data_IF_657878712574
#
_entry.id   IF_657878712574
#
_cell.length_a   1.000
_cell.length_b   1.000
_cell.length_c   1.000
_cell.angle_alpha   90.00
_cell.angle_beta   90.00
_cell.angle_gamma   90.00
#
_symmetry.space_group_name_H-M   'P 1'
#
loop_
_entity.id
_entity.type
_entity.pdbx_description
1 polymer ?
#
# COMPACT_ATOMS: atom_id res chain seq x y z
N UNK A 1 0.04 6.70 31.49
CA UNK A 1 -0.49 6.47 30.10
C UNK A 1 -1.85 5.13 30.79
N UNK A 2 -3.31 5.72 29.78
CA UNK A 2 -3.85 4.50 30.22
C UNK A 2 -3.83 3.86 29.13
N UNK A 3 -3.94 2.68 29.36
CA UNK A 3 -3.17 1.61 28.45
C UNK A 3 -5.10 1.57 27.60
N UNK A 4 -5.19 1.95 26.85
CA UNK A 4 -6.73 2.13 25.41
C UNK A 4 -6.45 0.54 24.56
N UNK A 5 -7.75 -0.22 24.86
CA UNK A 5 -7.67 -1.47 24.29
C UNK A 5 -7.91 -0.72 22.78
N UNK A 6 -7.23 -1.81 21.82
CA UNK A 6 -7.24 -1.20 20.32
C UNK A 6 -8.75 -1.40 19.71
N UNK A 7 -9.11 -1.25 19.03
CA UNK A 7 -10.78 -1.50 18.40
C UNK A 7 -10.31 -2.97 17.65
N UNK A 8 -9.38 -3.47 17.41
CA UNK A 8 -9.02 -4.92 17.42
C UNK A 8 -9.32 -5.83 18.37
N UNK A 9 -9.03 -5.56 19.60
CA UNK A 9 -9.10 -5.90 21.17
C UNK A 9 -10.14 -5.69 21.85
N UNK A 10 -11.20 -4.90 21.08
CA UNK A 10 -12.67 -4.69 22.06
C UNK A 10 -13.28 -6.14 21.47
N UNK A 11 -13.60 -6.56 22.78
CA UNK A 11 -14.75 -7.87 22.44
C UNK A 11 -16.23 -7.49 22.74
N UNK A 12 -16.81 -8.57 22.02
CA UNK A 12 -18.42 -8.77 22.16
C UNK A 12 -18.68 -8.30 23.55
N UNK A 13 -20.36 -7.53 23.78
CA UNK A 13 -21.04 -7.08 25.04
C UNK A 13 -19.92 -6.36 26.15
N UNK A 14 -18.59 -5.83 25.69
CA UNK A 14 -18.00 -4.85 26.75
C UNK A 14 -18.23 -3.48 26.10
N UNK A 15 -18.12 -2.43 26.80
CA UNK A 15 -17.95 -1.03 26.67
C UNK A 15 -17.06 -0.64 27.14
N UNK A 16 -16.58 0.69 25.92
CA UNK A 16 -14.86 1.24 26.24
C UNK A 16 -15.27 2.53 25.90
N UNK A 17 -14.36 3.53 26.71
CA UNK A 17 -14.40 4.88 26.79
C UNK A 17 -13.25 5.24 26.41
N UNK A 18 -12.98 5.93 25.51
CA UNK A 18 -11.51 6.27 24.56
C UNK A 18 -11.50 7.24 24.10
N UNK A 19 -10.75 7.90 23.46
CA UNK A 19 -10.36 8.60 22.82
C UNK A 19 -10.01 8.12 21.25
N UNK A 20 -10.61 9.33 20.62
CA UNK A 20 -10.47 8.85 18.93
C UNK A 20 -10.66 9.48 17.95
N UNK A 21 -10.26 9.21 16.70
CA UNK A 21 -10.44 10.57 15.74
C UNK A 21 -11.61 10.19 14.75
N UNK A 22 -12.28 11.30 14.49
CA UNK A 22 -13.40 10.78 13.39
C UNK A 22 -12.85 11.39 11.96
N UNK A 23 -13.39 10.49 11.41
CA UNK A 23 -12.75 10.64 10.03
C UNK A 23 -13.81 10.48 8.96
N UNK A 24 -15.00 10.64 9.12
CA UNK A 24 -16.08 10.92 8.56
C UNK A 24 -17.21 10.74 9.56
N UNK A 25 -18.87 11.31 8.93
CA UNK A 25 -19.65 11.72 9.86
C UNK A 25 -20.88 11.46 8.39
N UNK A 26 -21.66 10.41 8.42
CA UNK A 26 -22.65 10.10 7.13
C UNK A 26 -23.87 9.81 7.80
N UNK A 27 -25.11 10.84 7.68
CA UNK A 27 -26.45 10.93 8.28
C UNK A 27 -27.09 9.89 7.50
N UNK A 28 -27.55 8.90 8.22
CA UNK A 28 -28.77 8.20 7.26
C UNK A 28 -30.60 8.20 8.05
N UNK A 29 -31.50 7.55 7.70
CA UNK A 29 -32.61 7.61 8.00
C UNK A 29 -32.44 5.84 8.47
N UNK A 30 -33.50 5.68 9.37
CA UNK A 30 -33.90 4.44 9.73
C UNK A 30 -34.85 4.15 9.82
N UNK A 31 -35.52 2.44 9.61
CA UNK A 31 -37.03 2.43 8.24
C UNK A 31 -37.91 3.17 9.66
N UNK A 32 -37.39 3.32 10.99
CA UNK A 32 -38.68 4.06 11.70
C UNK A 32 -38.83 5.62 11.29
N UNK A 33 -37.67 5.89 10.39
CA UNK A 33 -37.94 7.82 10.23
C UNK A 33 -36.68 8.19 11.13
N UNK A 34 -36.36 7.32 11.90
CA UNK A 34 -35.81 8.45 13.02
C UNK A 34 -33.78 8.56 12.50
N UNK A 35 -33.41 9.91 12.42
CA UNK A 35 -31.93 9.79 11.91
C UNK A 35 -31.16 8.82 12.66
N UNK A 36 -29.82 8.72 12.00
CA UNK A 36 -28.29 8.14 12.73
C UNK A 36 -27.35 8.27 11.88
N UNK A 37 -26.57 8.19 12.83
CA UNK A 37 -25.18 8.77 12.05
C UNK A 37 -24.58 7.46 11.96
N UNK A 38 -23.84 7.41 11.25
CA UNK A 38 -22.66 6.42 10.90
C UNK A 38 -21.24 7.07 10.79
N UNK A 39 -20.57 6.69 11.74
CA UNK A 39 -19.26 7.68 12.25
C UNK A 39 -18.29 6.44 11.74
N UNK A 40 -17.44 6.94 11.15
CA UNK A 40 -15.87 6.45 10.68
C UNK A 40 -14.57 7.00 11.82
N UNK A 41 -14.37 5.78 12.62
CA UNK A 41 -13.43 6.32 13.84
C UNK A 41 -12.16 5.58 13.47
N UNK A 42 -11.29 6.34 14.02
CA UNK A 42 -9.88 5.68 13.78
C UNK A 42 -8.97 5.58 15.62
N UNK A 43 -8.39 4.88 15.83
CA UNK A 43 -7.14 5.26 17.18
C UNK A 43 -5.70 4.66 16.39
N UNK A 44 -5.59 4.77 15.57
CA UNK A 44 -4.39 5.25 15.03
C UNK A 44 -3.45 4.00 14.33
N UNK A 45 -4.52 2.72 14.84
CA UNK A 45 -3.82 1.47 14.25
C UNK A 45 -4.72 0.65 13.55
N UNK A 46 -5.98 1.04 13.86
CA UNK A 46 -7.38 0.08 13.14
C UNK A 46 -8.54 1.87 12.81
N UNK A 47 -9.39 1.10 12.09
CA UNK A 47 -10.78 1.92 11.57
C UNK A 47 -11.70 1.14 11.45
N UNK A 48 -13.05 1.93 12.50
CA UNK A 48 -14.39 0.55 12.75
C UNK A 48 -15.15 2.02 11.90
N UNK A 49 -16.38 1.56 11.81
CA UNK A 49 -17.78 2.16 11.92
C UNK A 49 -18.81 2.07 13.01
N UNK A 50 -19.03 3.43 13.65
CA UNK A 50 -19.75 2.87 14.65
C UNK A 50 -21.31 3.62 14.56
N UNK A 51 -22.23 3.36 14.72
CA UNK A 51 -23.26 3.66 14.40
C UNK A 51 -23.98 4.89 15.91
N UNK A 52 -24.51 6.15 16.06
CA UNK A 52 -25.53 6.56 16.66
C UNK A 52 -26.40 7.06 16.43
N UNK A 53 -27.48 6.26 17.12
CA UNK A 53 -29.13 6.29 16.64
C UNK A 53 -29.39 7.76 17.51
N UNK A 54 -30.89 7.98 16.79
CA UNK A 54 -30.93 9.17 17.15
C UNK A 54 -30.52 10.21 17.33
N UNK A 55 -29.54 10.48 16.45
CA UNK A 55 -28.77 11.98 16.42
C UNK A 55 -28.14 12.34 14.72
N UNK A 56 -28.88 13.29 14.36
CA UNK A 56 -28.24 14.27 13.37
C UNK A 56 -26.89 14.69 13.40
N UNK A 57 -26.58 14.72 11.85
CA UNK A 57 -24.94 15.82 11.67
C UNK A 57 -25.00 16.75 12.44
N UNK A 58 -26.05 17.48 12.66
CA UNK A 58 -26.51 19.06 13.27
C UNK A 58 -26.38 18.95 15.26
N UNK A 59 -26.95 17.72 15.48
CA UNK A 59 -26.66 17.34 16.91
C UNK A 59 -24.75 16.88 17.24
N UNK A 60 -24.21 16.66 16.42
CA UNK A 60 -22.90 15.99 16.54
C UNK A 60 -21.71 17.46 16.67
N UNK A 61 -22.28 18.25 16.00
CA UNK A 61 -21.49 19.11 15.40
C UNK A 61 -22.11 20.36 17.12
N UNK A 62 -22.91 20.37 17.44
CA UNK A 62 -23.12 21.01 18.85
C UNK A 62 -22.62 20.78 19.79
N UNK A 63 -22.45 19.43 19.33
CA UNK A 63 -21.45 18.75 20.72
C UNK A 63 -19.46 18.52 20.72
N UNK A 64 -19.64 19.57 19.54
CA UNK A 64 -17.93 19.68 19.16
C UNK A 64 -17.46 18.53 18.13
N UNK A 65 -18.82 17.53 17.56
CA UNK A 65 -18.10 16.37 17.24
C UNK A 65 -17.87 16.63 15.49
N UNK A 66 -17.13 16.60 15.14
CA UNK A 66 -16.92 17.34 13.51
C UNK A 66 -15.96 15.96 12.83
N UNK A 67 -15.75 16.30 11.60
CA UNK A 67 -14.65 15.30 10.90
C UNK A 67 -13.65 15.97 10.93
N UNK A 68 -12.37 15.29 11.13
CA UNK A 68 -11.01 15.59 11.27
C UNK A 68 -10.99 16.16 12.60
N UNK A 69 -11.47 15.85 13.81
CA UNK A 69 -11.45 16.44 15.42
C UNK A 69 -11.19 14.96 16.37
N UNK A 70 -10.31 15.15 17.31
CA UNK A 70 -10.40 14.22 17.87
C UNK A 70 -11.33 14.50 19.52
N UNK A 71 -12.54 13.24 19.28
CA UNK A 71 -13.61 12.85 19.90
C UNK A 71 -13.00 12.17 21.30
N UNK A 72 -14.02 12.38 22.59
CA UNK A 72 -14.38 11.22 23.25
C UNK A 72 -14.94 10.60 23.26
N UNK A 73 -15.01 9.10 23.26
CA UNK A 73 -16.28 8.43 22.68
C UNK A 73 -16.75 7.38 23.94
N UNK A 74 -18.17 6.78 23.79
CA UNK A 74 -18.24 5.09 24.42
C UNK A 74 -18.89 4.60 23.59
N UNK A 75 -18.13 3.13 23.62
CA UNK A 75 -18.28 2.55 22.30
C UNK A 75 -18.76 0.74 22.86
N UNK A 76 -20.13 0.74 22.67
CA UNK A 76 -20.48 -0.39 23.11
C UNK A 76 -20.59 -1.51 21.59
N UNK A 77 -19.66 -2.61 22.53
CA UNK A 77 -19.51 -3.89 20.81
C UNK A 77 -20.88 -4.92 20.97
N UNK A 78 -21.32 -4.97 20.15
CA UNK A 78 -22.32 -5.76 20.05
C UNK A 78 -22.11 -7.09 18.66
N UNK A 79 -23.05 -7.87 18.71
CA UNK A 79 -22.95 -8.86 17.60
C UNK A 79 -23.82 -8.71 16.53
N UNK A 80 -23.89 -8.67 15.55
CA UNK A 80 -24.60 -8.46 13.93
C UNK A 80 -24.72 -8.95 13.08
N UNK A 81 -25.44 -10.06 12.69
CA UNK A 81 -25.27 -10.69 11.71
C UNK A 81 -23.52 -11.82 11.62
N UNK A 82 -23.25 -12.38 12.55
CA UNK A 82 -22.16 -12.71 13.39
C UNK A 82 -21.01 -12.23 13.07
N UNK A 83 -21.17 -10.41 12.63
CA UNK A 83 -20.03 -9.86 13.11
C UNK A 83 -20.03 -8.62 14.04
N UNK A 84 -18.88 -8.39 14.71
CA UNK A 84 -18.91 -7.50 15.75
C UNK A 84 -19.50 -5.80 15.06
N UNK A 85 -20.69 -5.21 16.06
CA UNK A 85 -21.04 -3.46 15.37
C UNK A 85 -20.88 -3.31 16.74
N UNK A 86 -20.32 -2.14 16.35
CA UNK A 86 -20.15 -1.00 17.29
C UNK A 86 -21.32 0.43 17.00
N UNK A 87 -21.73 0.47 18.37
CA UNK A 87 -22.93 1.61 18.79
C UNK A 87 -22.05 2.24 20.00
N UNK A 88 -22.19 3.65 19.33
CA UNK A 88 -21.95 4.82 20.29
C UNK A 88 -22.95 5.10 20.81
N UNK A 89 -22.48 5.14 22.50
CA UNK A 89 -23.57 5.43 23.32
C UNK A 89 -23.51 6.84 24.04
N UNK A 90 -22.52 7.56 23.76
CA UNK A 90 -22.30 8.88 23.92
C UNK A 90 -20.47 9.54 22.83
N UNK A 91 -20.67 10.44 22.40
CA UNK A 91 -19.52 11.24 21.98
C UNK A 91 -19.33 12.72 22.15
N UNK A 92 -18.41 13.44 22.07
CA UNK A 92 -17.89 14.31 22.52
C UNK A 92 -16.63 14.88 22.12
N UNK A 93 -16.37 16.09 21.67
CA UNK A 93 -14.95 16.81 21.24
C UNK A 93 -14.27 16.38 22.54
N UNK A 94 -12.90 15.77 22.43
CA UNK A 94 -11.92 15.69 23.49
C UNK A 94 -11.52 16.96 24.00
N UNK A 95 -11.71 17.49 24.93
CA UNK A 95 -10.99 18.22 25.82
C UNK A 95 -9.52 18.27 26.01
N UNK A 96 -8.75 16.95 25.66
CA UNK A 96 -7.48 16.50 26.20
C UNK A 96 -6.54 17.23 25.64
N UNK A 97 -5.32 17.68 26.71
CA UNK A 97 -3.86 18.79 25.50
C UNK A 97 -3.36 17.21 25.50
N UNK A 98 -3.19 16.30 25.96
CA UNK A 98 -2.37 15.39 25.96
C UNK A 98 -2.34 14.28 24.52
N UNK A 99 -3.55 14.86 23.46
CA UNK A 99 -3.87 13.92 22.70
C UNK A 99 -3.69 14.98 21.09
N UNK A 100 -2.97 14.36 20.29
CA UNK A 100 -3.57 15.22 19.21
C UNK A 100 -3.87 14.43 18.00
N UNK A 101 -4.59 15.26 16.59
CA UNK A 101 -4.95 14.39 15.52
C UNK A 101 -4.09 13.15 14.76
N UNK A 102 -2.55 13.89 15.13
CA UNK A 102 -0.91 12.60 14.45
C UNK A 102 -1.19 11.44 15.25
N UNK A 103 -1.63 11.36 16.68
CA UNK A 103 -1.48 10.18 17.48
C UNK A 103 -2.47 9.55 17.09
N UNK A 104 -3.60 9.38 16.23
CA UNK A 104 -4.80 8.80 15.71
C UNK A 104 -4.32 8.70 13.82
N UNK A 105 -3.33 9.08 13.44
CA UNK A 105 -2.83 8.87 11.77
C UNK A 105 -2.45 7.37 11.84
N UNK A 106 -2.90 6.58 11.14
CA UNK A 106 -2.32 5.17 11.08
C UNK A 106 -0.95 5.42 10.63
N UNK A 107 0.44 5.59 11.72
CA UNK A 107 1.59 5.31 10.99
C UNK A 107 1.92 4.03 10.09
N UNK A 108 3.01 4.15 9.11
CA UNK A 108 3.56 3.26 8.20
C UNK A 108 4.21 2.09 9.45
N UNK A 109 3.94 0.65 9.18
CA UNK A 109 4.68 -0.41 9.99
C UNK A 109 5.91 -0.36 9.57
N UNK A 110 6.55 0.76 8.64
CA UNK A 110 8.36 0.36 8.38
C UNK A 110 9.17 1.81 8.19
N UNK A 111 10.43 2.33 8.61
CA UNK A 111 10.69 3.23 7.98
C UNK A 111 10.90 3.78 6.70
N UNK A 112 10.04 4.87 6.24
CA UNK A 112 10.04 5.25 4.98
C UNK A 112 10.90 5.94 4.17
N UNK A 113 11.93 6.53 5.12
CA UNK A 113 13.16 6.64 4.57
C UNK A 113 14.36 5.75 3.93
N UNK A 114 14.17 4.82 5.18
CA UNK A 114 15.29 3.73 4.90
C UNK A 114 14.81 3.10 3.34
N UNK A 115 13.45 3.03 3.56
CA UNK A 115 12.49 2.19 2.06
C UNK A 115 13.18 2.88 0.98
N UNK A 116 12.81 3.78 1.29
CA UNK A 116 13.14 4.72 -0.08
C UNK A 116 14.56 4.49 -0.37
N UNK A 117 15.45 4.64 0.47
CA UNK A 117 16.97 4.63 -0.21
C UNK A 117 17.24 2.64 -0.39
N UNK A 118 16.36 2.47 -0.29
CA UNK A 118 16.82 0.70 -0.62
C UNK A 118 16.58 0.50 -1.87
N UNK A 119 15.09 1.41 -2.24
CA UNK A 119 14.31 1.16 -3.61
C UNK A 119 15.59 2.02 -4.40
N UNK A 120 15.77 3.01 -4.53
CA UNK A 120 17.03 4.19 -5.63
C UNK A 120 18.20 3.46 -5.48
N UNK A 121 18.62 3.20 -4.05
CA UNK A 121 20.08 2.00 -4.18
C UNK A 121 20.00 0.33 -5.27
N UNK A 122 18.51 -0.24 -5.29
CA UNK A 122 18.46 -0.79 -5.73
C UNK A 122 18.48 -0.60 -7.72
N UNK A 123 17.77 0.32 -7.65
CA UNK A 123 17.07 1.30 -9.02
C UNK A 123 19.07 1.88 -9.73
N UNK A 124 19.72 1.95 -8.80
CA UNK A 124 20.98 2.58 -8.96
C UNK A 124 21.62 1.78 -9.33
N UNK A 125 21.89 0.52 -8.84
CA UNK A 125 22.83 -1.00 -9.07
C UNK A 125 22.78 -1.99 -9.56
N UNK A 126 21.04 -1.92 -10.62
CA UNK A 126 20.67 -3.02 -11.70
C UNK A 126 21.21 -2.43 -12.91
N UNK A 127 21.66 -1.12 -13.31
CA UNK A 127 22.19 -0.72 -14.08
C UNK A 127 23.93 -1.61 -14.76
N UNK A 128 23.53 -2.21 -15.81
CA UNK A 128 25.40 -2.67 -16.19
C UNK A 128 25.57 -2.13 -18.03
N UNK A 129 27.14 -1.38 -17.36
CA UNK A 129 26.80 -0.19 -18.34
C UNK A 129 27.10 -0.83 -19.97
N UNK A 130 27.05 -0.33 -20.83
CA UNK A 130 27.31 -0.91 -22.33
C UNK A 130 27.75 0.71 -23.08
N UNK A 131 27.97 0.03 -24.12
CA UNK A 131 28.16 1.04 -25.23
C UNK A 131 26.78 1.70 -25.77
N UNK A 132 25.63 1.85 -25.69
CA UNK A 132 24.38 2.75 -25.46
C UNK A 132 24.26 3.54 -25.19
N UNK A 133 24.88 3.13 -24.13
CA UNK A 133 25.00 4.43 -22.75
C UNK A 133 26.00 5.24 -23.27
N UNK A 134 26.31 5.66 -24.12
CA UNK A 134 27.60 6.79 -24.91
C UNK A 134 26.19 7.47 -25.84
N UNK A 135 25.39 7.35 -25.90
CA UNK A 135 24.32 7.67 -26.68
C UNK A 135 23.00 8.03 -26.02
N UNK A 136 21.96 7.31 -25.65
CA UNK A 136 21.05 6.95 -24.39
C UNK A 136 21.40 6.40 -23.30
N UNK A 137 19.72 7.23 -22.78
CA UNK A 137 20.17 7.42 -21.57
C UNK A 137 19.92 6.19 -20.95
N UNK A 138 20.42 5.76 -19.88
CA UNK A 138 20.23 4.44 -19.06
C UNK A 138 19.12 4.71 -18.52
N UNK A 139 18.22 3.15 -18.69
CA UNK A 139 16.88 3.64 -18.03
C UNK A 139 16.40 3.25 -16.53
N UNK A 140 17.78 2.95 -16.27
CA UNK A 140 17.87 3.09 -14.85
C UNK A 140 17.77 4.87 -14.48
N UNK A 141 18.40 5.39 -15.22
CA UNK A 141 18.40 6.72 -14.42
C UNK A 141 17.60 7.26 -15.10
N UNK A 142 16.92 6.87 -16.13
CA UNK A 142 15.48 7.62 -16.39
C UNK A 142 14.70 6.86 -15.38
N UNK A 143 14.42 6.03 -14.95
CA UNK A 143 13.44 5.52 -13.81
C UNK A 143 13.70 6.39 -12.57
N UNK A 144 15.28 6.32 -11.89
CA UNK A 144 15.52 7.34 -10.82
C UNK A 144 15.08 8.60 -11.18
N UNK A 145 15.08 9.27 -12.34
CA UNK A 145 14.61 10.48 -12.69
C UNK A 145 12.81 10.78 -12.25
N UNK A 146 12.08 10.08 -12.92
CA UNK A 146 10.28 9.78 -12.89
C UNK A 146 10.35 10.08 -11.12
N UNK A 147 11.21 8.58 -10.50
CA UNK A 147 11.15 8.57 -9.18
C UNK A 147 10.89 9.95 -7.53
N UNK A 148 12.27 10.11 -7.92
CA UNK A 148 12.96 11.23 -7.51
C UNK A 148 11.89 13.03 -7.57
N UNK A 149 11.41 12.66 -8.89
CA UNK A 149 10.87 13.88 -9.52
C UNK A 149 9.33 14.08 -8.23
N UNK A 150 8.95 12.78 -8.57
CA UNK A 150 7.47 12.25 -7.63
C UNK A 150 7.69 11.96 -5.96
N UNK A 151 9.06 11.70 -5.49
CA UNK A 151 9.29 11.43 -3.97
C UNK A 151 8.04 11.86 -2.95
N UNK A 152 7.95 12.91 -3.08
CA UNK A 152 7.09 13.25 -1.91
C UNK A 152 5.86 12.32 -1.76
N UNK A 153 5.07 12.75 -3.07
CA UNK A 153 4.14 11.44 -3.57
C UNK A 153 3.96 10.21 -2.91
N UNK A 154 5.29 9.77 -3.57
CA UNK A 154 5.31 8.74 -4.03
C UNK A 154 5.40 7.64 -2.35
N UNK A 155 6.18 8.47 -1.47
CA UNK A 155 6.54 8.04 0.02
C UNK A 155 5.18 8.20 0.58
N UNK A 156 4.10 8.94 0.68
CA UNK A 156 2.53 9.00 0.92
C UNK A 156 1.76 8.27 0.78
N UNK A 157 1.71 7.70 -0.49
CA UNK A 157 0.61 7.44 -1.76
C UNK A 157 0.40 5.81 -1.13
N UNK A 158 -0.79 5.33 -0.85
CA UNK A 158 -1.36 3.85 -0.44
C UNK A 158 -0.96 3.25 -2.05
N UNK A 159 -0.81 2.04 -1.80
CA UNK A 159 -1.24 1.10 -3.03
C UNK A 159 -2.27 0.98 -3.09
N UNK A 160 -3.25 0.64 -2.75
CA UNK A 160 -4.84 0.23 -2.70
C UNK A 160 -5.58 0.88 -1.25
N UNK A 161 -6.91 1.18 -2.07
CA UNK A 161 -8.30 1.27 -1.12
C UNK A 161 -8.47 0.75 0.18
N UNK A 162 -8.51 -0.77 -0.16
CA UNK A 162 -9.51 -1.62 0.75
C UNK A 162 -8.70 -2.90 0.81
N UNK A 163 -7.92 -3.15 -0.10
CA UNK A 163 -7.22 -4.87 -0.11
C UNK A 163 -5.86 -5.12 0.26
N UNK A 164 -4.67 -4.05 0.28
CA UNK A 164 -3.23 -4.47 0.50
C UNK A 164 -2.79 -3.01 0.51
N UNK A 165 -2.25 -3.06 1.32
CA UNK A 165 -1.18 -1.38 1.13
C UNK A 165 -1.93 -0.84 1.74
N UNK A 166 -3.06 -0.08 1.88
CA UNK A 166 -4.14 0.39 2.19
C UNK A 166 -3.76 1.41 3.22
N UNK A 167 -2.51 1.79 3.82
CA UNK A 167 -2.01 3.05 4.25
C UNK A 167 -0.97 3.45 3.75
N UNK A 168 -0.90 4.67 4.70
CA UNK A 168 0.13 6.20 4.40
C UNK A 168 1.74 5.17 3.50
N UNK A 169 2.36 5.70 2.75
CA UNK A 169 3.30 5.05 2.33
C UNK A 169 3.28 3.55 1.68
N UNK A 170 2.22 3.15 1.82
CA UNK A 170 1.53 1.47 1.54
C UNK A 170 2.44 1.19 -0.23
N UNK A 171 2.28 2.29 -0.89
CA UNK A 171 3.09 2.46 -2.42
C UNK A 171 4.40 2.19 -2.34
N UNK A 172 5.35 2.80 -1.42
CA UNK A 172 6.42 2.44 -1.40
C UNK A 172 6.68 1.00 -0.92
N UNK A 173 6.29 1.22 0.09
CA UNK A 173 6.46 -0.20 0.75
C UNK A 173 6.49 -1.60 -0.12
N UNK A 174 5.30 -1.73 -0.96
CA UNK A 174 4.63 -2.50 -2.44
C UNK A 174 6.14 -2.64 -2.92
N UNK A 175 6.44 -1.76 -3.66
CA UNK A 175 7.28 -0.96 -4.71
C UNK A 175 8.52 -1.25 -4.71
N UNK A 176 9.02 -1.20 -3.08
CA UNK A 176 10.60 -1.65 -2.32
C UNK A 176 10.70 -3.28 -2.22
N UNK A 177 9.19 -3.82 -2.12
CA UNK A 177 9.23 -5.64 -1.64
C UNK A 177 9.62 -6.14 -3.32
N UNK A 178 8.73 -5.69 -4.44
CA UNK A 178 9.00 -5.62 -5.35
C UNK A 178 10.26 -5.74 -6.69
N UNK A 179 10.69 -4.78 -6.03
CA UNK A 179 12.15 -4.34 -6.30
C UNK A 179 13.34 -4.99 -6.15
N UNK A 180 13.05 -5.74 -4.79
CA UNK A 180 13.96 -6.32 -4.30
C UNK A 180 13.66 -7.78 -4.65
N UNK A 181 12.79 -8.27 -4.93
CA UNK A 181 12.41 -9.98 -5.95
C UNK A 181 12.78 -9.80 -6.56
N UNK A 182 12.41 -8.60 -7.58
CA UNK A 182 13.39 -8.67 -8.97
C UNK A 182 14.37 -8.62 -9.11
N UNK A 183 15.84 -8.21 -8.31
CA UNK A 183 16.95 -8.11 -7.81
C UNK A 183 17.19 -9.87 -7.95
N UNK A 184 16.51 -10.64 -7.10
CA UNK A 184 17.00 -12.10 -6.97
C UNK A 184 16.50 -12.88 -7.96
N UNK A 185 15.42 -12.45 -8.97
CA UNK A 185 14.54 -13.19 -9.67
C UNK A 185 15.80 -13.48 -10.89
N UNK A 186 15.85 -11.93 -11.01
CA UNK A 186 17.13 -11.32 -12.58
C UNK A 186 18.57 -12.54 -11.78
N UNK A 187 19.06 -12.98 -10.68
CA UNK A 187 19.96 -13.39 -10.50
C UNK A 187 19.62 -14.92 -10.99
N UNK A 188 18.69 -15.71 -10.54
CA UNK A 188 18.45 -16.56 -11.19
C UNK A 188 18.00 -16.76 -12.48
N UNK A 189 17.37 -15.66 -13.26
CA UNK A 189 16.95 -16.31 -14.60
C UNK A 189 17.70 -14.99 -16.13
N UNK A 190 19.39 -15.77 -16.01
CA UNK A 190 20.10 -14.20 -16.30
C UNK A 190 19.11 -14.24 -17.64
N UNK A 191 18.60 -14.80 -18.63
CA UNK A 191 18.12 -14.36 -19.79
C UNK A 191 16.88 -13.40 -19.69
N UNK A 192 16.68 -13.06 -18.79
CA UNK A 192 15.57 -11.54 -18.23
C UNK A 192 16.78 -10.51 -18.50
N UNK A 193 16.66 -9.23 -19.20
CA UNK A 193 16.88 -8.10 -18.91
C UNK A 193 16.68 -7.27 -17.17
N UNK A 194 17.92 -7.70 -16.43
CA UNK A 194 17.63 -7.29 -15.36
C UNK A 194 17.17 -5.83 -15.21
N UNK A 195 18.04 -4.58 -15.63
CA UNK A 195 17.86 -3.39 -15.66
C UNK A 195 16.28 -3.18 -16.11
N UNK A 196 15.47 -3.82 -17.05
CA UNK A 196 14.39 -3.73 -17.44
C UNK A 196 13.35 -4.19 -16.18
N UNK A 197 13.39 -5.38 -15.82
CA UNK A 197 12.58 -5.71 -14.76
C UNK A 197 12.22 -5.16 -13.68
N UNK A 198 13.70 -4.75 -13.17
CA UNK A 198 13.75 -3.78 -12.09
C UNK A 198 12.95 -2.74 -11.86
N UNK A 199 13.55 -1.69 -13.10
CA UNK A 199 12.75 -0.69 -13.49
C UNK A 199 11.83 -0.70 -13.67
N UNK A 200 10.72 -1.44 -14.19
CA UNK A 200 9.76 -2.27 -14.56
C UNK A 200 8.59 -2.34 -13.17
N UNK A 201 9.53 -2.86 -12.22
CA UNK A 201 8.89 -3.41 -10.80
C UNK A 201 9.00 -1.71 -10.31
N UNK A 202 9.80 -1.05 -10.58
CA UNK A 202 9.99 0.33 -9.47
C UNK A 202 8.77 1.48 -10.33
N UNK A 203 8.12 1.01 -11.55
CA UNK A 203 7.50 2.05 -11.57
C UNK A 203 5.80 1.56 -12.15
N UNK A 204 5.76 0.32 -12.18
CA UNK A 204 4.44 -0.46 -12.34
C UNK A 204 3.21 0.54 -11.53
N UNK A 205 3.57 0.88 -10.70
CA UNK A 205 2.18 1.36 -9.62
C UNK A 205 2.15 3.15 -9.73
N UNK A 206 3.20 3.62 -10.49
CA UNK A 206 3.59 4.97 -10.46
C UNK A 206 2.39 5.82 -10.38
N UNK A 207 1.70 5.51 -11.46
CA UNK A 207 0.17 6.09 -11.56
C UNK A 207 -0.72 6.20 -10.35
N UNK A 208 -0.61 5.40 -9.24
CA UNK A 208 -1.41 5.48 -8.00
C UNK A 208 -1.21 7.13 -7.78
N UNK A 209 0.09 7.73 -7.21
CA UNK A 209 0.56 9.10 -7.11
C UNK A 209 -0.62 10.04 -7.47
N UNK A 210 -1.68 9.74 -9.04
CA UNK A 210 -2.29 10.61 -9.48
C UNK A 210 -3.89 10.01 -9.54
N UNK A 211 -3.92 8.56 -9.63
CA UNK A 211 -4.97 7.77 -9.39
C UNK A 211 -5.48 7.95 -8.15
N UNK A 212 -5.21 8.30 -6.72
CA UNK A 212 -5.90 8.54 -5.55
C UNK A 212 -5.19 9.96 -4.62
N UNK A 213 -5.98 9.85 -4.15
CA UNK A 213 -5.05 11.14 -2.65
C UNK A 213 -5.23 10.56 -1.44
N UNK A 214 -3.93 10.53 -0.92
CA UNK A 214 -4.34 10.39 0.71
C UNK A 214 -4.29 11.24 1.71
N UNK A 215 -5.19 11.54 1.98
CA UNK A 215 -5.83 12.97 2.92
C UNK A 215 -3.91 12.74 4.81
N UNK A 216 -4.41 13.71 5.18
CA UNK A 216 -3.69 14.04 6.43
C UNK A 216 -3.99 12.92 7.02
N UNK A 217 -5.04 12.58 7.17
CA UNK A 217 -6.04 11.21 8.09
C UNK A 217 -5.77 10.08 7.67
N UNK A 218 -5.06 9.75 6.64
CA UNK A 218 -5.08 8.68 5.76
C UNK A 218 -5.74 7.99 5.01
N UNK A 219 -7.04 9.04 4.92
CA UNK A 219 -8.10 8.71 4.33
C UNK A 219 -8.13 8.36 2.58
N UNK A 220 -8.13 7.66 2.08
CA UNK A 220 -7.66 7.16 0.98
C UNK A 220 -9.18 7.33 -0.28
N UNK A 221 -9.05 8.42 -1.39
CA UNK A 221 -10.05 8.71 -2.21
C UNK A 221 -9.66 8.32 -3.74
N UNK A 222 -10.15 7.86 -4.44
CA UNK A 222 -10.35 8.31 -5.76
C UNK A 222 -10.02 9.05 -6.17
N UNK A 223 -9.74 9.79 -7.16
CA UNK A 223 -9.77 11.33 -8.10
C UNK A 223 -10.35 11.15 -9.26
N UNK A 224 -11.39 12.05 -9.89
CA UNK A 224 -11.74 11.78 -10.69
C UNK A 224 -11.11 11.12 -12.12
N UNK A 225 -9.92 11.67 -12.26
CA UNK A 225 -9.02 10.88 -13.59
C UNK A 225 -8.83 9.67 -13.26
N UNK A 226 -8.25 9.56 -11.79
CA UNK A 226 -8.25 7.77 -11.15
C UNK A 226 -9.20 7.14 -11.54
N UNK A 227 -10.42 7.38 -11.41
CA UNK A 227 -11.99 6.98 -11.84
C UNK A 227 -11.95 6.37 -13.49
N UNK A 228 -11.82 7.10 -14.06
CA UNK A 228 -11.79 7.51 -15.85
C UNK A 228 -10.67 6.98 -16.49
N UNK A 229 -9.54 7.14 -15.79
CA UNK A 229 -8.20 6.59 -16.42
C UNK A 229 -7.50 4.78 -15.90
N UNK A 230 -7.48 4.59 -14.68
CA UNK A 230 -6.86 4.18 -13.93
C UNK A 230 -5.49 3.81 -13.41
N UNK A 231 -4.93 3.78 -13.13
CA UNK A 231 -3.28 3.79 -12.41
C UNK A 231 -2.84 3.54 -13.66
N UNK A 232 -2.88 2.01 -14.47
CA UNK A 232 -2.17 1.50 -15.28
C UNK A 232 -1.46 2.50 -16.48
N UNK A 233 -3.02 3.15 -17.12
CA UNK A 233 -3.03 4.27 -18.19
C UNK A 233 -2.14 5.43 -17.86
N UNK A 234 -2.48 5.78 -16.22
CA UNK A 234 -1.97 7.32 -15.93
C UNK A 234 -0.16 6.96 -15.89
N UNK A 235 -0.10 5.99 -15.21
CA UNK A 235 1.64 5.80 -14.95
C UNK A 235 2.54 5.37 -16.72
N UNK A 236 1.82 4.91 -17.37
CA UNK A 236 2.28 4.51 -19.07
C UNK A 236 1.83 6.28 -19.85
N UNK A 237 1.43 7.47 -19.48
CA UNK A 237 1.04 8.57 -19.40
C UNK A 237 2.15 8.82 -18.84
N UNK A 238 2.54 9.32 -17.72
CA UNK A 238 3.60 10.04 -16.88
C UNK A 238 5.04 9.72 -17.05
N UNK A 239 5.69 8.35 -18.19
CA UNK A 239 6.62 8.40 -17.87
C UNK A 239 6.61 9.10 -19.44
N UNK A 240 5.60 9.55 -20.36
CA UNK A 240 6.05 10.09 -21.72
C UNK A 240 6.16 11.49 -21.74
N UNK A 241 5.81 12.18 -20.16
CA UNK A 241 6.35 13.55 -19.94
C UNK A 241 7.67 14.09 -19.71
N UNK A 242 8.35 12.57 -19.29
CA UNK A 242 9.74 12.81 -19.06
C UNK A 242 10.74 12.50 -20.40
N UNK A 243 10.05 12.20 -21.46
CA UNK A 243 10.72 11.84 -22.94
C UNK A 243 10.92 13.07 -23.35
N UNK A 244 9.85 14.02 -23.06
CA UNK A 244 10.00 15.46 -23.58
C UNK A 244 11.44 15.97 -23.28
N UNK A 245 12.31 16.03 -22.29
CA UNK A 245 12.87 16.89 -21.14
C UNK A 245 13.94 15.78 -20.75
N UNK A 246 14.53 15.34 -21.39
CA UNK A 246 16.17 14.07 -21.47
C UNK A 246 17.44 15.08 -20.59
N UNK A 247 17.84 13.77 -20.28
CA UNK A 247 19.45 14.93 -19.34
C UNK A 247 20.66 15.05 -20.64
N UNK A 248 20.85 16.38 -20.91
CA UNK A 248 21.70 16.98 -22.04
C UNK A 248 23.10 16.52 -22.32
N UNK A 249 23.67 15.37 -21.42
CA UNK A 249 24.73 14.55 -21.66
C UNK A 249 24.21 13.05 -22.47
N UNK A 250 23.02 13.15 -22.97
CA UNK A 250 22.71 12.23 -23.60
C UNK A 250 22.24 12.69 -24.76
N UNK A 251 22.36 12.18 -26.03
CA UNK A 251 21.91 12.65 -27.25
C UNK A 251 20.42 12.09 -27.60
N UNK A 252 19.76 10.86 -27.16
CA UNK A 252 18.77 10.72 -27.01
C UNK A 252 18.11 9.87 -25.44
N UNK A 253 16.32 9.72 -25.18
CA UNK A 253 16.21 8.79 -24.56
C UNK A 253 15.77 7.35 -25.40
N UNK A 254 16.28 6.58 -24.71
CA UNK A 254 15.87 5.36 -25.79
C UNK A 254 14.10 4.57 -25.80
N UNK A 255 13.92 5.24 -26.84
CA UNK A 255 12.58 4.98 -27.31
C UNK A 255 11.99 3.27 -26.99
N UNK A 256 12.76 2.64 -27.54
CA UNK A 256 12.23 1.15 -27.21
C UNK A 256 12.43 0.58 -25.97
N UNK A 257 13.23 1.40 -25.05
CA UNK A 257 13.16 0.37 -24.14
C UNK A 257 12.09 1.23 -22.86
N UNK A 258 11.99 2.36 -23.21
CA UNK A 258 10.83 3.28 -22.86
C UNK A 258 9.17 2.50 -22.88
N UNK A 259 9.20 2.50 -24.25
CA UNK A 259 8.20 1.62 -24.87
C UNK A 259 8.00 0.40 -24.15
N UNK A 260 8.90 -0.46 -23.96
CA UNK A 260 9.22 -1.81 -22.60
C UNK A 260 8.54 -1.37 -21.41
N UNK A 261 8.80 -0.24 -20.81
CA UNK A 261 8.51 0.13 -19.90
C UNK A 261 7.36 0.60 -19.35
N UNK A 262 6.22 1.02 -19.96
CA UNK A 262 5.18 1.58 -20.81
C UNK A 262 4.50 0.36 -21.16
N UNK A 263 4.75 -0.72 -21.96
CA UNK A 263 4.24 -2.04 -22.05
C UNK A 263 3.74 -2.67 -20.72
N UNK A 264 5.26 -3.16 -19.61
CA UNK A 264 5.26 -3.26 -18.77
C UNK A 264 3.84 -2.86 -17.49
N UNK A 265 4.03 -1.02 -17.72
CA UNK A 265 2.79 -0.65 -16.44
C UNK A 265 1.62 -1.57 -17.28
N UNK A 266 1.04 -1.20 -18.67
CA UNK A 266 0.39 -1.42 -18.80
C UNK A 266 -0.44 -3.07 -19.24
N UNK A 267 0.88 -3.93 -18.53
CA UNK A 267 0.30 -4.99 -18.60
C UNK A 267 0.50 -6.17 -17.25
N UNK A 268 1.12 -5.26 -16.07
CA UNK A 268 1.29 -5.64 -14.68
C UNK A 268 0.15 -6.70 -14.08
N UNK A 269 -0.91 -6.05 -14.55
CA UNK A 269 -2.41 -6.85 -13.89
C UNK A 269 -2.57 -7.98 -15.05
N UNK A 270 -1.52 -8.71 -15.59
CA UNK A 270 -1.87 -10.31 -16.50
C UNK A 270 -2.77 -9.96 -17.80
N UNK A 271 -4.21 -9.99 -17.18
CA UNK A 271 -5.09 -10.40 -17.54
C UNK A 271 -6.18 -8.88 -17.98
N UNK A 272 -6.73 -9.00 -19.17
CA UNK A 272 -7.91 -7.96 -18.84
C UNK A 272 -8.93 -7.93 -17.71
N UNK A 273 -9.38 -8.91 -17.50
CA UNK A 273 -10.11 -9.29 -16.03
C UNK A 273 -9.82 -8.80 -15.11
N UNK A 274 -8.49 -8.48 -14.81
CA UNK A 274 -7.79 -7.84 -13.76
C UNK A 274 -7.23 -6.85 -13.71
N UNK A 275 -7.62 -5.92 -14.77
CA UNK A 275 -7.51 -5.13 -15.32
C UNK A 275 -6.20 -4.41 -16.11
N UNK A 276 -5.84 -5.40 -16.97
CA UNK A 276 -4.41 -5.54 -17.33
C UNK A 276 -4.98 -4.51 -18.68
N UNK A 277 -4.62 -3.07 -19.45
CA UNK A 277 -4.62 -2.87 -20.72
C UNK A 277 -4.39 -3.62 -22.01
N UNK A 278 -3.55 -4.61 -22.20
CA UNK A 278 -2.50 -5.43 -22.78
C UNK A 278 -1.97 -6.30 -21.43
N UNK A 279 -2.09 -7.71 -22.42
CA UNK A 279 -1.46 -8.55 -21.78
C UNK A 279 0.12 -8.73 -21.94
N UNK A 280 0.64 -9.38 -21.10
CA UNK A 280 2.37 -9.25 -21.19
C UNK A 280 3.07 -10.24 -22.78
N UNK A 281 3.75 -9.18 -23.13
CA UNK A 281 4.24 -9.78 -24.28
C UNK A 281 5.62 -10.13 -23.96
N UNK A 282 6.65 -9.41 -23.11
CA UNK A 282 7.87 -9.86 -22.63
C UNK A 282 8.45 -10.98 -21.37
N UNK A 283 9.27 -11.98 -21.61
CA UNK A 283 9.68 -12.59 -19.86
C UNK A 283 9.24 -11.77 -18.79
N UNK A 284 9.88 -10.14 -18.79
CA UNK A 284 10.04 -9.07 -17.59
C UNK A 284 8.41 -8.77 -17.23
N UNK A 285 7.67 -8.57 -18.32
CA UNK A 285 6.43 -8.28 -17.74
C UNK A 285 5.27 -9.73 -17.52
N UNK A 286 5.67 -10.38 -18.45
CA UNK A 286 5.46 -11.52 -17.09
C UNK A 286 5.57 -11.91 -15.68
N UNK A 287 7.11 -12.05 -15.78
CA UNK A 287 7.69 -12.12 -14.35
C UNK A 287 7.26 -11.00 -13.37
N UNK A 288 7.09 -9.65 -13.91
CA UNK A 288 6.72 -8.80 -12.74
C UNK A 288 4.85 -8.58 -12.11
N UNK A 289 4.19 -9.28 -13.52
CA UNK A 289 2.86 -9.43 -12.59
C UNK A 289 2.95 -10.88 -11.75
N UNK A 290 3.67 -11.56 -12.19
CA UNK A 290 3.84 -13.08 -11.42
C UNK A 290 4.53 -12.38 -10.16
N UNK A 291 5.69 -11.49 -9.60
CA UNK A 291 5.96 -11.12 -8.47
C UNK A 291 4.70 -10.20 -8.04
N UNK A 292 4.25 -9.28 -8.78
CA UNK A 292 2.85 -8.17 -8.24
C UNK A 292 1.90 -9.48 -7.74
N UNK A 293 1.28 -10.24 -8.03
CA UNK A 293 0.35 -11.54 -7.60
C UNK A 293 0.81 -11.81 -6.17
N UNK A 294 2.39 -12.27 -6.47
CA UNK A 294 2.94 -12.62 -5.17
C UNK A 294 2.46 -12.28 -4.27
N UNK A 295 3.32 -10.92 -3.71
CA UNK A 295 3.25 -9.61 -2.82
C UNK A 295 1.94 -9.43 -2.65
N UNK A 296 1.11 -9.07 -3.04
CA UNK A 296 -0.71 -8.87 -2.99
C UNK A 296 -0.82 -10.04 -2.18
N UNK A 297 -0.77 -11.34 -2.57
CA UNK A 297 -1.25 -12.24 -1.70
C UNK A 297 -0.96 -12.40 -0.34
N UNK A 298 0.46 -12.57 -0.35
CA UNK A 298 1.00 -12.81 0.60
C UNK A 298 0.78 -11.62 1.60
N UNK A 299 0.82 -10.48 1.56
CA UNK A 299 -0.51 -9.05 2.47
C UNK A 299 -1.40 -9.77 2.56
N UNK A 300 -2.33 -9.86 1.96
CA UNK A 300 -3.88 -10.36 1.96
C UNK A 300 -3.73 -12.01 3.12
N UNK A 301 -2.73 -13.00 3.19
CA UNK A 301 -2.81 -13.86 3.97
C UNK A 301 -2.48 -13.59 5.38
N UNK A 302 -1.29 -12.43 5.46
CA UNK A 302 -0.73 -11.77 6.73
C UNK A 302 -1.96 -11.49 7.50
N UNK A 303 -2.29 -10.06 6.66
CA UNK A 303 -3.40 -9.63 7.38
C UNK A 303 -4.62 -10.80 8.01
N UNK A 304 -5.40 -11.94 7.19
CA UNK A 304 -6.08 -12.33 7.67
C UNK A 304 -5.63 -13.08 8.81
N UNK A 305 -4.41 -13.74 8.91
CA UNK A 305 -3.49 -14.53 10.27
C UNK A 305 -3.99 -13.35 11.46
N UNK A 306 -3.73 -11.99 11.41
CA UNK A 306 -4.46 -11.23 12.62
C UNK A 306 -5.53 -11.57 13.06
N UNK A 307 -6.68 -12.31 12.08
CA UNK A 307 -8.30 -11.82 12.75
C UNK A 307 -8.29 -13.65 13.02
N UNK A 308 -7.32 -14.67 13.10
CA UNK A 308 -7.93 -16.01 13.11
C UNK A 308 -6.68 -16.17 13.97
N UNK A 309 -7.63 -16.83 15.02
CA UNK A 309 -6.88 -18.15 16.05
C UNK A 309 -6.15 -19.23 15.28
N UNK A 310 -5.14 -19.39 15.94
CA UNK A 310 -4.17 -20.49 15.82
C UNK A 310 -4.68 -22.33 15.64
N UNK A 311 -4.84 -22.74 14.46
CA UNK A 311 -5.73 -24.07 14.06
C UNK A 311 -6.97 -23.87 13.53
N UNK A 312 -7.47 -22.43 13.26
CA UNK A 312 -8.55 -21.97 13.00
C UNK A 312 -7.99 -21.74 11.34
N UNK A 313 -9.70 -21.57 10.92
CA UNK A 313 -10.13 -20.90 8.85
C UNK A 313 -10.72 -20.14 9.50
N UNK A 314 -10.16 -18.79 8.74
CA UNK A 314 -11.08 -17.05 8.60
C UNK A 314 -12.30 -17.30 8.26
N UNK A 315 -13.26 -16.46 8.10
CA UNK A 315 -14.22 -16.08 7.08
C UNK A 315 -13.67 -16.31 5.73
N UNK A 316 -14.76 -16.64 4.70
CA UNK A 316 -14.44 -16.52 3.37
C UNK A 316 -13.35 -14.90 3.20
N UNK A 317 -12.05 -14.76 2.18
CA UNK A 317 -11.78 -13.30 2.41
C UNK A 317 -12.18 -13.16 0.56
N UNK A 318 -12.87 -12.43 0.39
CA UNK A 318 -13.13 -11.58 -0.87
C UNK A 318 -12.47 -11.84 -1.87
N UNK A 319 -11.02 -10.88 -1.56
CA UNK A 319 -9.83 -11.18 -2.80
C UNK A 319 -9.05 -12.30 -2.90
N UNK A 320 -9.51 -13.07 -1.73
CA UNK A 320 -9.01 -14.57 -2.19
C UNK A 320 -9.75 -15.17 -2.78
N UNK A 321 -11.36 -15.32 -2.67
CA UNK A 321 -12.36 -15.84 -2.65
C UNK A 321 -12.59 -17.68 -2.45
N UNK A 322 -11.71 -17.51 -0.97
CA UNK A 322 -11.74 -18.84 0.01
C UNK A 322 -11.26 -18.03 1.15
N UNK A 323 -11.48 -19.34 2.02
CA UNK A 323 -10.87 -19.00 3.80
C UNK A 323 -9.22 -19.27 3.71
N UNK A 324 -8.91 -19.00 4.56
CA UNK A 324 -7.41 -18.81 5.37
C UNK A 324 -7.19 -19.61 6.39
N UNK A 325 -6.66 -20.73 6.48
CA UNK A 325 -6.21 -21.16 7.31
C UNK A 325 -5.01 -21.21 8.41
N UNK A 326 -5.29 -20.27 9.48
CA UNK A 326 -3.74 -19.82 10.13
C UNK A 326 -3.30 -21.77 10.62
N UNK A 327 -2.06 -21.65 10.88
CA UNK A 327 -0.92 -22.72 11.24
C UNK A 327 -0.93 -22.75 12.65
N UNK A 328 -1.28 -23.41 13.82
CA UNK A 328 -1.13 -23.41 14.84
C UNK A 328 0.43 -23.39 15.23
N UNK A 329 1.07 -23.41 14.89
CA UNK A 329 2.80 -23.35 15.05
C UNK A 329 3.40 -22.73 13.60
N UNK A 330 3.49 -21.62 13.75
CA UNK A 330 4.02 -20.87 12.09
C UNK A 330 5.49 -20.80 12.61
N UNK A 331 6.10 -21.04 11.54
CA UNK A 331 7.80 -20.73 11.58
C UNK A 331 8.74 -19.20 12.18
N UNK A 332 8.84 -19.53 13.03
CA UNK A 332 10.06 -18.56 13.63
C UNK A 332 10.83 -17.47 12.04
N UNK A 333 10.16 -16.71 12.10
CA UNK A 333 10.80 -15.23 11.08
C UNK A 333 9.81 -15.18 9.89
N UNK A 334 8.50 -15.74 9.82
CA UNK A 334 7.76 -15.20 9.16
C UNK A 334 7.02 -14.12 9.30
N UNK A 335 7.29 -12.93 10.06
CA UNK A 335 6.54 -11.72 10.40
C UNK A 335 7.81 -10.15 9.76
N UNK A 336 7.36 -10.05 8.77
CA UNK A 336 7.46 -8.20 9.02
C UNK A 336 9.00 -8.85 7.56
N UNK A 337 8.79 -7.89 6.32
CA UNK A 337 10.08 -7.44 5.79
C UNK A 337 11.60 -7.66 6.60
N UNK A 338 12.24 -8.68 6.04
CA UNK A 338 13.67 -8.82 6.86
C UNK A 338 13.98 -7.39 6.67
N UNK A 339 14.39 -6.92 7.84
CA UNK A 339 15.84 -5.74 8.20
C UNK A 339 16.61 -6.07 7.39
N UNK A 340 17.32 -5.66 6.52
CA UNK A 340 18.25 -5.25 5.58
C UNK A 340 19.37 -5.46 6.80
N UNK A 341 20.19 -6.36 6.86
CA UNK A 341 21.73 -6.32 7.72
C UNK A 341 22.33 -5.79 7.11
N UNK A 342 23.01 -4.28 7.85
CA UNK A 342 23.95 -3.91 7.29
C UNK A 342 25.31 -4.47 6.48
N UNK A 343 25.43 -5.65 7.82
CA UNK A 343 26.34 -6.95 7.56
C UNK A 343 26.46 -7.34 6.03
N UNK A 344 25.29 -7.37 5.46
CA UNK A 344 25.57 -8.26 3.82
C UNK A 344 26.02 -7.18 3.00
N UNK A 345 27.60 -7.48 3.46
CA UNK A 345 28.52 -6.69 2.08
C UNK A 345 28.06 -8.21 0.90
N UNK A 346 27.89 -7.46 -0.56
CA UNK A 346 28.42 -7.92 -1.53
C UNK A 346 29.15 -9.33 -1.61
N UNK A 347 29.13 -10.83 -1.52
CA UNK A 347 29.65 -11.54 -1.74
C UNK A 347 31.19 -10.98 -2.42
N UNK A 348 32.22 -10.61 -1.99
CA UNK A 348 33.53 -10.56 -3.24
C UNK A 348 33.14 -11.54 -3.77
N UNK A 349 33.64 -11.52 -5.12
CA UNK A 349 33.79 -12.82 -6.33
C UNK A 349 35.24 -13.45 -5.94
N UNK A 350 35.15 -14.34 -5.29
CA UNK A 350 36.17 -15.64 -4.78
C UNK A 350 35.92 -16.44 -5.86
N UNK A 351 36.66 -16.46 -6.64
CA UNK A 351 36.76 -16.89 -8.37
C UNK A 351 37.34 -18.48 -8.04
N UNK A 352 36.70 -19.34 -7.24
CA UNK A 352 37.71 -20.87 -7.03
C UNK A 352 36.44 -21.41 -6.55
N UNK A 353 34.87 -21.38 -7.52
CA UNK A 353 34.47 -22.72 -7.66
C UNK A 353 34.94 -23.80 -8.12
N UNK A 354 33.96 -25.12 -7.13
CA UNK A 354 34.66 -26.56 -8.03
C UNK A 354 33.89 -27.38 -8.62
N UNK A 355 34.64 -27.39 -9.90
CA UNK A 355 34.59 -28.45 -10.89
C UNK A 355 32.89 -29.35 -10.81
N UNK A 356 31.86 -29.10 -11.18
CA UNK A 356 30.64 -29.97 -11.12
C UNK A 356 30.31 -30.77 -12.70
N UNK A 357 30.97 -31.89 -12.70
CA UNK A 357 30.86 -32.59 -13.58
C UNK A 357 28.91 -32.83 -14.39
#
# INVERSE_FOLDING_TARGET
MINMVSFREMEVDNEYTREVLVLSINEKTARNGKPFTEIELSDGESTITARKFDTSKKDLAEEGVEAETVALTRIKVNTYNNDKSYMIEWITESSSQDVSVDDFIPKPDADLDKLWMQLICNVETCHTPSERDDHFEPISEFTLRVLKTHKCKFMTAAAGRSIHHNKVGGLLMHTAAMVQEAMYVAVNYPSLDRELLVCGAALHDIGKIREMKTSKLGKIEYTSEGRLLGHSLIGAMMLEDFTVDWPEKYALYDLERVTLLQHMIASHHGIPEYGAIVEPAIPEAAVLHALDMMDSRIYIFNEAYKEVEPGELSKNIYALKNTVYKPKEMAKGCSALLPWNEDDTVPQDDSSGPELF
#
